data_IF_561865225642
#
_entry.id   IF_561865225642
#
_cell.length_a   1.000
_cell.length_b   1.000
_cell.length_c   1.000
_cell.angle_alpha   90.00
_cell.angle_beta   90.00
_cell.angle_gamma   90.00
#
_symmetry.space_group_name_H-M   'P 1'
#
loop_
_entity.id
_entity.type
_entity.pdbx_description
1 polymer ?
#
# COMPACT_ATOMS: atom_id res chain seq x y z
N UNK A 1 -15.93 39.70 -69.95
CA UNK A 1 -16.29 37.89 -69.65
C UNK A 1 -14.89 37.52 -68.81
N UNK A 2 -14.99 37.27 -68.00
CA UNK A 2 -14.04 36.72 -67.11
C UNK A 2 -14.53 35.47 -66.46
N UNK A 3 -14.21 33.95 -66.93
CA UNK A 3 -14.78 33.05 -66.06
C UNK A 3 -13.73 32.65 -64.81
N UNK A 4 -13.94 33.16 -63.51
CA UNK A 4 -12.74 32.68 -62.34
C UNK A 4 -12.90 30.65 -62.77
N UNK A 5 -11.57 30.53 -62.51
CA UNK A 5 -11.87 29.30 -62.45
C UNK A 5 -10.99 28.73 -60.39
N UNK A 6 -12.17 28.25 -60.10
CA UNK A 6 -12.22 27.56 -58.40
C UNK A 6 -11.32 26.63 -58.91
N UNK A 7 -10.19 27.21 -57.15
CA UNK A 7 -9.47 25.68 -57.07
C UNK A 7 -10.07 24.70 -56.31
N UNK A 8 -9.99 23.47 -56.53
CA UNK A 8 -10.78 21.91 -56.02
C UNK A 8 -9.73 21.84 -55.40
N UNK A 9 -10.05 22.03 -54.00
CA UNK A 9 -9.19 21.74 -52.71
C UNK A 9 -9.34 20.18 -52.93
N UNK A 10 -8.32 19.31 -52.34
CA UNK A 10 -8.84 17.83 -52.46
C UNK A 10 -9.43 17.74 -50.66
N UNK A 11 -10.24 16.71 -50.85
CA UNK A 11 -11.01 16.33 -49.64
C UNK A 11 -9.70 16.28 -48.06
N UNK A 12 -9.92 16.93 -47.14
CA UNK A 12 -9.79 17.03 -45.55
C UNK A 12 -9.20 15.27 -45.27
N UNK A 13 -7.91 14.89 -44.71
CA UNK A 13 -7.38 13.68 -44.17
C UNK A 13 -8.95 13.77 -43.73
N UNK A 14 -9.30 12.53 -43.44
CA UNK A 14 -10.03 11.79 -42.07
C UNK A 14 -8.97 11.33 -41.40
N UNK A 15 -10.07 11.91 -40.20
CA UNK A 15 -8.87 12.16 -38.71
C UNK A 15 -8.68 9.98 -38.80
N UNK A 16 -7.39 9.39 -38.65
CA UNK A 16 -7.45 8.37 -37.89
C UNK A 16 -7.83 8.14 -36.54
N UNK A 17 -8.67 8.84 -36.00
CA UNK A 17 -8.77 8.66 -35.30
C UNK A 17 -9.44 7.27 -34.72
N UNK A 18 -10.77 7.36 -35.07
CA UNK A 18 -11.32 6.14 -35.37
C UNK A 18 -11.23 4.95 -35.53
N UNK A 19 -10.47 4.88 -37.47
CA UNK A 19 -9.62 3.53 -37.34
C UNK A 19 -8.97 3.08 -36.62
N UNK A 20 -8.25 3.50 -35.62
CA UNK A 20 -7.58 3.40 -35.10
C UNK A 20 -7.99 2.75 -33.47
N UNK A 21 -8.98 3.11 -33.50
CA UNK A 21 -9.59 2.58 -32.15
C UNK A 21 -10.52 1.44 -32.51
N UNK A 22 -10.80 1.71 -33.79
CA UNK A 22 -11.91 0.49 -34.02
C UNK A 22 -10.94 -0.68 -34.94
N UNK A 23 -9.79 -0.33 -35.23
CA UNK A 23 -8.70 -2.03 -35.05
C UNK A 23 -8.26 -1.97 -34.00
N UNK A 24 -7.88 -1.49 -32.75
CA UNK A 24 -7.74 -1.73 -31.57
C UNK A 24 -8.90 -2.72 -30.82
N UNK A 25 -10.29 -2.45 -31.57
CA UNK A 25 -11.55 -3.02 -30.45
C UNK A 25 -11.21 -4.17 -31.67
N UNK A 26 -11.17 -4.15 -32.69
CA UNK A 26 -10.86 -5.44 -33.80
C UNK A 26 -9.65 -6.15 -33.15
N UNK A 27 -8.12 -5.74 -33.00
CA UNK A 27 -7.61 -6.58 -33.10
C UNK A 27 -7.41 -6.71 -31.02
N UNK A 28 -7.63 -6.17 -30.15
CA UNK A 28 -7.45 -5.92 -28.84
C UNK A 28 -7.70 -7.23 -27.77
N UNK A 29 -8.65 -7.41 -28.12
CA UNK A 29 -9.38 -8.58 -26.84
C UNK A 29 -10.23 -9.41 -27.52
N UNK A 30 -11.12 -9.48 -28.45
CA UNK A 30 -12.09 -10.72 -28.70
C UNK A 30 -11.40 -11.26 -29.64
N UNK A 31 -10.36 -11.03 -29.79
CA UNK A 31 -9.73 -12.46 -30.96
C UNK A 31 -8.73 -12.97 -29.74
N UNK A 32 -8.03 -12.42 -28.54
CA UNK A 32 -7.38 -12.86 -27.94
C UNK A 32 -8.22 -13.29 -26.30
N UNK A 33 -9.37 -13.43 -26.04
CA UNK A 33 -9.89 -13.59 -25.60
C UNK A 33 -10.46 -15.20 -26.12
N UNK A 34 -10.85 -15.69 -27.50
CA UNK A 34 -11.07 -16.50 -28.17
C UNK A 34 -9.88 -17.59 -28.79
N UNK A 35 -8.60 -17.00 -28.43
CA UNK A 35 -7.26 -18.01 -28.88
C UNK A 35 -6.83 -18.18 -27.85
N UNK A 36 -7.39 -17.93 -27.00
CA UNK A 36 -6.40 -18.01 -25.65
C UNK A 36 -6.60 -19.61 -24.97
N UNK A 37 -5.02 -19.96 -24.62
CA UNK A 37 -4.97 -21.61 -24.43
C UNK A 37 -4.98 -20.99 -23.03
N UNK A 38 -5.09 -22.48 -22.20
CA UNK A 38 -5.51 -22.67 -21.08
C UNK A 38 -4.26 -21.70 -19.35
N UNK A 39 -3.28 -22.01 -20.20
CA UNK A 39 -1.97 -20.71 -19.45
C UNK A 39 -2.01 -19.67 -19.32
N UNK A 40 -2.42 -19.36 -20.85
CA UNK A 40 -2.80 -17.33 -21.04
C UNK A 40 -3.75 -16.91 -20.27
N UNK A 41 -4.72 -17.78 -19.81
CA UNK A 41 -5.90 -17.25 -19.16
C UNK A 41 -5.70 -17.23 -17.37
N UNK A 42 -4.79 -18.28 -16.91
CA UNK A 42 -4.12 -18.05 -15.58
C UNK A 42 -3.76 -16.94 -15.50
N UNK A 43 -2.85 -16.98 -16.31
CA UNK A 43 -1.10 -15.63 -16.52
C UNK A 43 -2.30 -14.15 -15.99
N UNK A 44 -3.46 -14.26 -17.63
CA UNK A 44 -4.11 -13.03 -17.01
C UNK A 44 -5.40 -13.02 -15.60
N UNK A 45 -5.59 -14.19 -15.08
CA UNK A 45 -6.73 -14.17 -14.32
C UNK A 45 -5.48 -13.50 -13.08
N UNK A 46 -4.46 -13.87 -12.88
CA UNK A 46 -3.80 -13.93 -11.72
C UNK A 46 -3.02 -12.38 -11.95
N UNK A 47 -2.89 -11.49 -12.80
CA UNK A 47 -2.21 -10.64 -12.78
C UNK A 47 -3.57 -9.05 -12.61
N UNK A 48 -4.97 -9.86 -12.78
CA UNK A 48 -5.93 -8.91 -12.79
C UNK A 48 -6.53 -9.09 -10.89
N UNK A 49 -6.23 -10.49 -10.38
CA UNK A 49 -6.50 -10.55 -9.39
C UNK A 49 -5.24 -9.77 -8.02
N UNK A 50 -4.07 -9.59 -9.32
CA UNK A 50 -2.71 -9.49 -8.36
C UNK A 50 -3.24 -7.10 -8.56
N UNK A 51 -3.80 -6.85 -9.54
CA UNK A 51 -4.71 -5.78 -9.68
C UNK A 51 -5.44 -4.98 -8.59
N UNK A 52 -6.50 -5.84 -8.53
CA UNK A 52 -7.55 -5.85 -7.34
C UNK A 52 -7.29 -6.17 -6.17
N UNK A 53 -6.00 -6.83 -5.62
CA UNK A 53 -5.37 -6.72 -4.49
C UNK A 53 -4.72 -5.29 -4.02
N UNK A 54 -3.75 -5.47 -4.85
CA UNK A 54 -2.82 -3.67 -5.15
C UNK A 54 -4.11 -2.58 -4.86
N UNK A 55 -4.88 -2.63 -5.38
CA UNK A 55 -5.77 -0.91 -5.17
C UNK A 55 -6.46 -1.30 -4.22
N UNK A 56 -7.03 -2.89 -3.38
CA UNK A 56 -7.71 -2.69 -2.50
C UNK A 56 -7.11 -2.55 -1.32
N UNK A 57 -5.51 -2.81 -1.41
CA UNK A 57 -4.42 -2.33 0.15
C UNK A 57 -3.87 -0.92 0.06
N UNK A 58 -3.84 -0.29 -1.63
CA UNK A 58 -3.42 0.92 -1.31
C UNK A 58 -4.42 1.78 -0.88
N UNK A 59 -5.74 1.25 -1.38
CA UNK A 59 -6.91 2.41 -0.88
C UNK A 59 -7.31 2.53 1.07
N UNK A 60 -6.76 1.33 1.57
CA UNK A 60 -7.28 0.92 2.32
C UNK A 60 -5.89 1.58 3.75
N UNK A 61 -4.55 1.31 2.90
CA UNK A 61 -3.70 1.86 3.95
C UNK A 61 -3.29 3.12 4.06
N UNK A 62 -4.14 3.43 2.70
CA UNK A 62 -3.82 4.99 2.74
C UNK A 62 -4.76 5.92 3.45
N UNK A 63 -6.28 5.27 3.88
CA UNK A 63 -7.26 5.54 4.60
C UNK A 63 -6.76 5.15 5.54
N UNK A 64 -6.22 4.30 6.36
CA UNK A 64 -6.04 3.63 7.75
C UNK A 64 -4.89 4.84 8.15
N UNK A 65 -3.72 4.76 7.04
CA UNK A 65 -2.41 5.80 7.66
C UNK A 65 -2.54 7.07 8.09
N UNK A 66 -3.60 7.84 6.67
CA UNK A 66 -4.09 8.88 6.72
C UNK A 66 -4.75 9.00 8.24
N UNK A 67 -5.77 8.43 9.01
CA UNK A 67 -6.49 8.70 10.02
C UNK A 67 -5.55 8.81 11.20
N UNK A 68 -4.80 7.24 10.83
CA UNK A 68 -3.92 7.31 12.52
C UNK A 68 -3.05 8.90 12.68
N UNK A 69 -2.65 9.18 11.84
CA UNK A 69 -1.56 10.31 11.08
C UNK A 69 -2.34 10.99 12.09
N UNK A 70 -3.69 11.62 11.47
CA UNK A 70 -4.16 12.93 11.63
C UNK A 70 -4.80 13.04 13.19
N UNK A 71 -5.04 11.63 14.30
CA UNK A 71 -5.59 11.68 15.20
C UNK A 71 -3.87 11.52 16.31
N UNK A 72 -3.18 10.87 15.84
CA UNK A 72 -1.96 10.75 16.74
C UNK A 72 -1.73 12.12 17.46
N UNK A 73 -1.75 13.29 17.21
CA UNK A 73 -1.37 14.43 17.86
C UNK A 73 -2.71 14.76 18.98
N UNK A 74 -3.69 14.08 18.43
CA UNK A 74 -5.09 15.02 19.20
C UNK A 74 -5.13 13.66 20.52
N UNK A 75 -4.21 12.51 20.19
CA UNK A 75 -4.66 11.44 21.13
C UNK A 75 -3.37 11.44 22.49
N UNK A 76 -2.18 11.85 21.71
CA UNK A 76 -0.97 12.48 23.42
C UNK A 76 -1.34 13.65 23.63
N UNK A 77 -1.89 14.60 22.73
CA UNK A 77 -2.15 15.73 23.48
C UNK A 77 -3.27 15.50 24.66
N UNK A 78 -4.89 14.44 24.22
CA UNK A 78 -5.19 14.47 25.42
C UNK A 78 -5.20 13.40 26.28
N UNK A 79 -4.03 12.61 26.16
CA UNK A 79 -3.82 11.91 27.13
C UNK A 79 -2.31 13.23 28.46
N UNK A 80 -2.06 13.96 27.76
CA UNK A 80 -1.06 14.95 28.40
C UNK A 80 -2.21 16.10 29.15
N UNK A 81 -2.91 16.50 28.71
CA UNK A 81 -3.92 17.47 29.15
C UNK A 81 -4.45 17.24 30.28
N UNK A 82 -4.98 16.24 30.52
CA UNK A 82 -5.61 15.48 31.66
C UNK A 82 -4.67 15.89 33.22
N UNK A 83 -5.50 16.38 34.13
CA UNK A 83 -4.81 16.45 35.10
C UNK A 83 -4.43 14.78 36.05
N UNK A 84 -5.04 14.30 36.05
CA UNK A 84 -5.01 12.75 36.58
C UNK A 84 -4.53 11.91 35.34
N UNK A 85 -3.65 11.04 36.04
CA UNK A 85 -3.37 9.42 35.06
C UNK A 85 -4.58 8.69 34.93
N UNK A 86 -5.65 8.03 36.18
CA UNK A 86 -6.70 8.05 35.63
C UNK A 86 -7.45 8.12 35.02
N UNK A 87 -7.76 9.52 34.48
CA UNK A 87 -8.55 10.07 33.85
C UNK A 87 -7.67 10.12 32.22
N UNK A 88 -6.52 10.22 31.80
CA UNK A 88 -5.98 10.36 31.22
C UNK A 88 -6.26 8.29 30.58
N UNK A 89 -6.38 7.85 31.80
CA UNK A 89 -6.12 5.83 31.08
C UNK A 89 -8.36 6.04 30.75
N UNK A 90 -8.93 6.38 31.06
CA UNK A 90 -10.10 6.26 30.89
C UNK A 90 -10.35 7.18 29.72
N UNK A 91 -10.05 8.42 28.94
CA UNK A 91 -10.24 9.36 27.45
C UNK A 91 -9.48 8.54 26.74
N UNK A 92 -8.06 7.08 27.06
CA UNK A 92 -7.67 6.14 26.47
C UNK A 92 -8.86 5.29 25.93
N UNK A 93 -9.26 4.36 26.86
CA UNK A 93 -10.44 3.82 26.92
C UNK A 93 -11.76 3.94 25.79
N UNK A 94 -11.90 5.50 25.75
CA UNK A 94 -13.11 5.36 24.89
C UNK A 94 -12.28 6.01 23.74
N UNK A 95 -11.24 5.91 22.98
CA UNK A 95 -10.74 5.95 21.83
C UNK A 95 -10.93 4.66 20.91
N UNK A 96 -11.12 4.70 19.62
CA UNK A 96 -11.32 3.54 19.06
C UNK A 96 -10.52 2.60 19.01
N UNK A 97 -10.60 1.35 18.72
CA UNK A 97 -10.22 0.24 18.88
C UNK A 97 -9.05 -0.43 17.91
N UNK A 98 -9.36 0.66 16.94
CA UNK A 98 -8.13 0.83 15.84
C UNK A 98 -7.24 1.98 16.29
N UNK A 99 -7.53 2.69 17.02
CA UNK A 99 -5.72 3.53 17.16
C UNK A 99 -4.96 3.28 17.89
N UNK A 100 -3.66 3.46 17.84
CA UNK A 100 -2.54 2.83 18.11
C UNK A 100 -2.12 3.14 19.64
N UNK A 101 -2.39 4.51 19.68
CA UNK A 101 -1.27 5.29 20.68
C UNK A 101 -2.42 4.94 21.93
N UNK A 102 -3.53 5.42 22.31
CA UNK A 102 -4.32 5.01 23.05
C UNK A 102 -4.10 3.32 23.54
N UNK A 103 -3.58 2.34 22.78
CA UNK A 103 -3.26 0.87 23.05
C UNK A 103 -2.10 1.73 23.73
N UNK A 104 -0.77 1.71 22.96
CA UNK A 104 0.35 1.63 24.05
C UNK A 104 0.34 2.60 25.51
N UNK A 105 -0.38 3.29 25.23
CA UNK A 105 -0.90 4.31 26.69
C UNK A 105 -1.26 3.28 27.82
N UNK A 106 -2.39 2.62 27.25
CA UNK A 106 -2.77 1.41 28.37
C UNK A 106 -2.18 0.16 28.44
N UNK A 107 -1.44 -0.20 27.91
CA UNK A 107 -0.88 -1.45 27.70
C UNK A 107 0.56 -0.64 29.05
N UNK A 108 0.82 0.21 28.54
CA UNK A 108 1.83 0.92 29.31
C UNK A 108 0.98 1.09 31.23
N UNK A 109 -0.05 1.89 31.22
CA UNK A 109 -0.91 1.91 32.40
C UNK A 109 -1.16 0.31 33.01
N UNK A 110 -1.26 -0.15 32.56
CA UNK A 110 -1.48 -1.71 33.26
C UNK A 110 -0.56 -2.44 33.85
N UNK A 111 0.64 -2.30 32.81
CA UNK A 111 2.23 -2.83 33.57
C UNK A 111 2.36 -1.92 34.73
N UNK A 112 2.25 -0.73 34.72
CA UNK A 112 2.15 0.20 35.85
C UNK A 112 1.68 -0.03 37.29
N UNK A 113 0.30 -0.03 36.77
CA UNK A 113 -0.61 -0.77 37.93
C UNK A 113 -0.80 -2.54 38.59
N UNK A 114 0.20 -2.96 37.80
CA UNK A 114 0.51 -4.54 38.71
C UNK A 114 1.44 -4.49 39.37
N UNK A 115 2.95 -3.79 39.48
CA UNK A 115 3.36 -3.84 40.61
C UNK A 115 3.09 -2.84 41.86
N UNK A 116 1.71 -1.92 41.77
CA UNK A 116 1.91 -0.96 42.82
C UNK A 116 0.99 -2.44 43.91
N UNK A 117 1.24 -3.41 43.70
CA UNK A 117 0.08 -4.58 44.79
C UNK A 117 1.40 -5.51 45.37
N UNK A 118 2.97 -5.23 45.01
CA UNK A 118 3.96 -5.57 45.51
C UNK A 118 4.65 -5.30 46.37
N UNK A 119 4.61 -4.83 47.77
CA UNK A 119 5.05 -3.87 48.60
C UNK A 119 6.15 -4.39 49.43
N UNK A 120 7.34 -3.66 49.64
CA UNK A 120 8.56 -4.87 50.24
C UNK A 120 9.83 -3.82 50.18
N UNK A 121 10.35 -3.36 49.10
CA UNK A 121 11.80 -2.97 48.80
C UNK A 121 11.82 -1.80 48.20
N UNK A 122 11.82 -0.67 48.19
CA UNK A 122 12.07 0.94 47.73
C UNK A 122 13.18 0.88 46.72
N UNK A 123 14.48 -0.07 46.22
CA UNK A 123 15.23 0.72 45.51
C UNK A 123 15.63 -1.03 44.20
N UNK A 124 15.56 -1.83 44.89
CA UNK A 124 15.98 -3.04 43.70
C UNK A 124 14.47 -3.10 43.11
N UNK A 125 13.31 -2.85 43.39
CA UNK A 125 11.75 -3.03 43.27
C UNK A 125 11.84 -1.55 42.00
N UNK A 126 11.74 -0.39 42.70
CA UNK A 126 11.77 0.35 41.57
C UNK A 126 12.52 0.76 40.13
N UNK A 127 13.85 -0.19 40.17
CA UNK A 127 14.40 -0.77 39.12
C UNK A 127 13.82 -2.04 38.31
N UNK A 128 13.23 -3.00 38.79
CA UNK A 128 12.11 -3.42 38.33
C UNK A 128 10.91 -3.23 37.94
N UNK A 129 10.58 -2.69 38.32
CA UNK A 129 9.43 -1.84 37.71
C UNK A 129 9.31 -1.11 36.52
N UNK A 130 10.62 -0.15 36.69
CA UNK A 130 11.27 0.41 35.42
C UNK A 130 11.52 -0.42 34.39
N UNK A 131 11.99 -1.18 34.01
CA UNK A 131 12.36 -2.70 33.37
C UNK A 131 11.32 -3.39 33.06
N UNK A 132 10.14 -3.96 33.79
CA UNK A 132 8.75 -4.39 33.46
C UNK A 132 8.12 -3.14 32.21
N UNK A 133 7.88 -2.09 32.62
CA UNK A 133 7.48 -1.34 31.96
C UNK A 133 7.94 -0.81 30.74
N UNK A 134 9.21 -0.56 31.04
CA UNK A 134 9.93 -0.52 29.32
C UNK A 134 10.02 -1.84 28.45
N UNK A 135 9.63 -3.10 29.02
CA UNK A 135 9.63 -4.27 28.59
C UNK A 135 7.92 -3.96 27.79
N UNK A 136 7.38 -3.63 28.28
CA UNK A 136 5.99 -3.89 28.28
C UNK A 136 5.86 -2.64 26.83
N UNK A 137 6.46 -1.44 27.08
CA UNK A 137 5.98 -0.62 26.24
C UNK A 137 6.61 -0.90 24.61
N UNK A 138 7.95 -1.42 25.19
CA UNK A 138 8.29 -2.19 23.79
C UNK A 138 7.42 -3.29 22.90
N UNK A 139 7.12 -4.15 23.69
CA UNK A 139 6.19 -4.78 23.57
C UNK A 139 4.78 -4.43 22.97
N UNK A 140 3.71 -3.55 23.39
CA UNK A 140 2.91 -2.76 23.02
C UNK A 140 3.19 -1.88 21.43
N UNK A 141 4.32 -1.16 21.46
CA UNK A 141 4.96 -0.45 20.11
C UNK A 141 5.38 -1.90 19.01
N UNK A 142 5.86 -2.06 19.41
CA UNK A 142 6.46 -4.01 18.35
C UNK A 142 4.93 -4.23 17.56
N UNK A 143 3.76 -4.62 18.83
CA UNK A 143 2.76 -5.05 18.17
C UNK A 143 2.09 -4.42 17.61
N UNK A 144 2.16 -3.00 17.76
CA UNK A 144 1.15 -1.96 16.64
C UNK A 144 1.97 -1.45 15.37
N UNK A 145 3.21 -1.38 15.88
CA UNK A 145 3.71 -1.26 14.78
C UNK A 145 3.68 -2.30 13.61
N UNK A 146 3.50 -3.93 13.85
CA UNK A 146 3.76 -4.76 12.86
C UNK A 146 2.14 -4.70 12.48
N UNK A 147 1.10 -4.27 12.98
CA UNK A 147 0.03 -4.10 12.60
C UNK A 147 0.02 -2.88 11.31
N UNK A 148 0.87 -1.98 11.78
CA UNK A 148 0.67 -1.30 9.97
C UNK A 148 1.52 -1.75 9.24
N UNK A 149 2.25 -2.83 9.34
CA UNK A 149 2.55 -3.66 7.96
C UNK A 149 2.22 -4.43 7.19
N UNK A 150 0.63 -4.46 7.96
CA UNK A 150 -0.80 -5.24 7.38
C UNK A 150 -0.80 -4.85 5.74
N UNK A 151 -0.63 -6.09 4.68
CA UNK A 151 -0.89 -5.73 3.36
C UNK A 151 0.49 -5.06 2.59
N UNK A 152 1.52 -4.46 3.29
CA UNK A 152 2.57 -4.44 3.00
C UNK A 152 3.65 -5.46 1.88
N UNK A 153 3.34 -6.38 2.64
CA UNK A 153 3.97 -7.57 2.00
C UNK A 153 3.50 -8.20 0.66
N UNK A 154 1.97 -7.86 0.43
CA UNK A 154 1.51 -8.07 -0.62
C UNK A 154 1.77 -6.84 -1.94
N UNK A 155 1.54 -6.19 -1.20
CA UNK A 155 2.26 -4.95 -2.01
C UNK A 155 3.69 -5.39 -2.75
N UNK A 156 4.62 -5.35 -1.80
CA UNK A 156 6.09 -5.86 -2.36
C UNK A 156 6.51 -6.89 -3.11
N UNK A 157 5.51 -7.60 -3.26
CA UNK A 157 4.93 -9.32 -3.66
C UNK A 157 5.04 -8.93 -5.22
N UNK A 158 3.61 -8.03 -5.23
CA UNK A 158 3.04 -7.74 -6.53
C UNK A 158 4.02 -6.51 -7.06
N UNK A 159 4.16 -5.83 -6.52
CA UNK A 159 5.19 -5.50 -7.44
C UNK A 159 6.46 -5.80 -7.89
N UNK A 160 6.63 -6.64 -7.26
CA UNK A 160 7.93 -7.46 -7.83
C UNK A 160 7.39 -8.45 -8.83
N UNK A 161 7.02 -9.22 -8.68
CA UNK A 161 6.70 -10.58 -9.19
C UNK A 161 5.42 -10.13 -10.81
N UNK A 162 4.75 -8.74 -10.84
CA UNK A 162 3.73 -8.84 -11.17
C UNK A 162 4.19 -8.68 -13.29
N UNK A 163 5.42 -7.89 -12.99
CA UNK A 163 6.18 -7.47 -14.42
C UNK A 163 6.27 -8.80 -15.02
N UNK A 164 6.98 -9.64 -14.32
CA UNK A 164 7.72 -11.06 -14.55
C UNK A 164 6.63 -12.06 -15.04
N UNK A 165 5.55 -11.85 -14.12
CA UNK A 165 3.52 -12.82 -14.56
C UNK A 165 3.24 -12.26 -16.18
N UNK A 166 3.49 -11.12 -16.65
CA UNK A 166 3.39 -10.39 -17.91
C UNK A 166 4.61 -10.78 -18.98
N UNK A 167 5.55 -10.61 -18.57
CA UNK A 167 6.65 -11.00 -19.54
C UNK A 167 6.31 -12.60 -19.88
N UNK A 168 5.46 -13.64 -18.90
CA UNK A 168 5.64 -14.59 -18.87
C UNK A 168 4.53 -14.86 -20.10
N UNK A 169 3.19 -14.54 -19.67
CA UNK A 169 2.22 -14.23 -20.46
C UNK A 169 2.75 -14.42 -22.37
N UNK A 170 3.50 -13.10 -22.28
CA UNK A 170 4.00 -12.23 -23.66
C UNK A 170 4.75 -13.85 -24.47
N UNK A 171 5.95 -13.98 -23.52
CA UNK A 171 6.62 -15.56 -24.24
C UNK A 171 5.48 -16.51 -24.50
N UNK A 172 4.67 -17.30 -24.19
CA UNK A 172 3.86 -18.04 -24.28
C UNK A 172 3.03 -17.89 -25.23
N UNK A 173 2.18 -15.87 -25.60
CA UNK A 173 1.42 -15.38 -26.86
C UNK A 173 2.29 -15.93 -28.04
N UNK A 174 3.38 -15.04 -27.62
CA UNK A 174 4.30 -15.34 -28.76
C UNK A 174 4.80 -17.08 -29.21
N UNK A 175 4.90 -17.83 -28.53
CA UNK A 175 5.07 -19.12 -28.98
C UNK A 175 3.75 -20.01 -29.58
N UNK A 176 2.49 -19.63 -28.55
CA UNK A 176 1.29 -20.13 -29.63
C UNK A 176 1.58 -19.40 -31.25
N UNK A 177 1.76 -18.48 -31.24
CA UNK A 177 1.66 -17.87 -32.62
C UNK A 177 2.49 -18.00 -33.70
N UNK A 178 3.68 -19.05 -33.07
CA UNK A 178 4.47 -19.36 -34.03
C UNK A 178 4.39 -20.96 -34.18
N UNK A 179 3.89 -21.66 -33.34
CA UNK A 179 3.19 -22.83 -33.79
C UNK A 179 2.01 -22.97 -34.67
N UNK A 180 1.01 -22.19 -34.46
CA UNK A 180 -0.04 -22.01 -35.53
C UNK A 180 0.72 -21.24 -37.12
N UNK A 181 1.65 -20.92 -37.21
CA UNK A 181 2.44 -20.26 -38.45
C UNK A 181 3.28 -21.51 -38.72
N UNK A 182 4.12 -21.40 -37.99
CA UNK A 182 4.38 -23.45 -38.35
C UNK A 182 3.78 -24.56 -38.88
N UNK A 183 2.50 -24.55 -38.47
CA UNK A 183 1.30 -25.84 -39.00
C UNK A 183 0.49 -25.23 -40.56
N UNK A 184 0.21 -23.49 -40.62
CA UNK A 184 -0.36 -23.39 -41.57
C UNK A 184 0.81 -23.20 -42.37
N UNK A 185 2.23 -23.24 -42.83
CA UNK A 185 3.09 -23.28 -43.61
C UNK A 185 3.44 -21.64 -44.45
N UNK A 186 2.50 -20.75 -44.17
CA UNK A 186 2.01 -19.66 -44.54
C UNK A 186 3.05 -18.55 -43.47
N UNK A 187 4.29 -18.37 -43.62
CA UNK A 187 5.40 -17.23 -42.91
C UNK A 187 4.97 -15.63 -43.81
N UNK A 188 3.83 -15.13 -43.67
CA UNK A 188 3.85 -14.02 -43.96
C UNK A 188 3.78 -12.72 -42.99
N UNK A 189 4.31 -11.57 -43.23
CA UNK A 189 4.38 -10.65 -42.16
C UNK A 189 3.37 -10.06 -41.45
N UNK A 190 2.22 -10.29 -42.08
CA UNK A 190 0.70 -9.53 -41.81
C UNK A 190 0.72 -11.43 -40.82
N UNK A 191 0.94 -12.37 -41.41
CA UNK A 191 0.51 -13.14 -39.49
C UNK A 191 0.88 -13.58 -38.79
N UNK A 192 1.97 -12.50 -38.37
CA UNK A 192 2.93 -12.61 -37.21
C UNK A 192 2.27 -11.35 -36.78
N UNK A 193 2.35 -10.25 -37.16
CA UNK A 193 1.83 -8.81 -36.86
C UNK A 193 0.97 -9.10 -35.71
N UNK A 194 -0.15 -9.40 -35.67
CA UNK A 194 -1.60 -9.62 -34.86
C UNK A 194 -1.05 -10.58 -33.44
N UNK A 195 -0.89 -11.38 -33.78
CA UNK A 195 -0.73 -12.00 -32.83
C UNK A 195 0.52 -11.99 -31.51
N UNK A 196 1.49 -11.39 -32.00
CA UNK A 196 3.01 -10.23 -31.63
C UNK A 196 2.62 -9.48 -30.63
N UNK A 197 1.50 -8.62 -31.56
CA UNK A 197 0.58 -7.08 -30.93
C UNK A 197 0.15 -7.52 -29.62
N UNK A 198 -0.82 -8.27 -30.09
CA UNK A 198 -1.77 -9.14 -28.41
C UNK A 198 -0.91 -9.45 -27.61
N UNK A 199 0.12 -10.43 -27.39
CA UNK A 199 1.10 -10.71 -26.42
C UNK A 199 1.37 -9.30 -25.77
N UNK A 200 2.27 -8.33 -26.58
CA UNK A 200 2.43 -7.16 -25.63
C UNK A 200 1.28 -6.56 -24.84
N UNK A 201 0.15 -6.98 -24.86
CA UNK A 201 -0.69 -6.64 -23.80
C UNK A 201 -0.23 -7.11 -22.57
N UNK A 202 0.17 -8.44 -22.53
CA UNK A 202 0.09 -8.95 -21.38
C UNK A 202 1.37 -8.33 -20.21
N UNK A 203 2.11 -7.77 -21.16
CA UNK A 203 3.72 -7.14 -20.53
C UNK A 203 2.80 -5.62 -20.14
N UNK A 204 1.99 -5.49 -20.58
CA UNK A 204 1.47 -3.83 -20.39
C UNK A 204 0.52 -3.85 -19.33
N UNK A 205 0.13 -4.76 -19.32
CA UNK A 205 -1.09 -5.36 -18.26
C UNK A 205 -0.23 -5.21 -16.72
N UNK A 206 1.10 -6.21 -17.07
CA UNK A 206 1.76 -6.35 -15.72
C UNK A 206 2.62 -5.37 -15.20
N UNK A 207 3.30 -4.29 -15.61
CA UNK A 207 3.48 -3.43 -15.97
C UNK A 207 2.78 -1.97 -15.41
N UNK A 208 1.45 -2.03 -15.87
CA UNK A 208 0.12 -1.14 -15.50
C UNK A 208 -0.44 -2.10 -13.90
N UNK A 209 0.18 -2.96 -13.27
CA UNK A 209 -0.21 -3.89 -11.87
C UNK A 209 0.72 -3.47 -11.08
N UNK A 210 2.21 -3.80 -11.98
CA UNK A 210 3.36 -3.33 -10.71
C UNK A 210 3.44 -2.08 -9.91
N UNK A 211 3.49 -0.98 -11.23
CA UNK A 211 4.11 0.30 -10.75
C UNK A 211 3.25 1.07 -9.84
N UNK A 212 2.08 1.18 -9.62
CA UNK A 212 0.91 1.63 -8.45
C UNK A 212 1.65 0.62 -6.96
N UNK A 213 1.54 -0.72 -7.45
CA UNK A 213 2.27 -1.55 -6.13
C UNK A 213 3.20 -0.94 -5.71
N UNK A 214 4.55 -0.88 -6.58
CA UNK A 214 5.71 -0.34 -6.06
C UNK A 214 5.96 1.13 -5.05
N UNK A 215 4.98 1.59 -5.87
CA UNK A 215 5.18 3.56 -5.00
C UNK A 215 4.56 3.64 -4.09
N UNK A 216 3.37 2.70 -4.12
CA UNK A 216 2.26 2.45 -2.98
C UNK A 216 3.22 1.94 -1.54
N UNK A 217 3.81 0.77 -1.96
CA UNK A 217 4.53 0.56 -0.47
C UNK A 217 5.72 1.13 -0.55
N UNK A 218 6.60 1.88 -0.84
CA UNK A 218 7.77 2.98 -0.99
C UNK A 218 7.15 3.81 0.15
N UNK A 219 5.96 4.25 -0.50
CA UNK A 219 5.24 5.40 0.00
C UNK A 219 4.76 5.21 1.74
N UNK A 220 3.83 4.44 1.82
CA UNK A 220 3.85 3.32 3.11
C UNK A 220 4.80 3.22 4.29
N UNK A 221 5.94 2.46 3.90
CA UNK A 221 7.08 2.63 4.58
C UNK A 221 7.93 3.30 5.19
N UNK A 222 7.84 4.57 4.53
CA UNK A 222 8.32 5.72 4.81
C UNK A 222 7.46 6.20 5.61
N UNK A 223 6.54 6.43 4.93
CA UNK A 223 5.40 6.75 6.09
C UNK A 223 4.99 5.90 7.84
N UNK A 224 5.16 4.68 7.91
CA UNK A 224 5.28 3.98 8.70
C UNK A 224 6.30 4.08 9.52
N UNK A 225 7.29 4.23 8.80
CA UNK A 225 8.95 4.92 9.59
C UNK A 225 8.39 6.20 10.89
N UNK A 226 7.63 7.17 9.98
CA UNK A 226 7.85 8.51 10.54
C UNK A 226 6.37 8.06 12.01
N UNK A 227 5.16 7.67 11.63
CA UNK A 227 4.61 6.99 13.18
C UNK A 227 5.45 6.06 14.23
N UNK A 228 6.13 4.98 13.80
CA UNK A 228 6.90 4.06 14.35
C UNK A 228 8.32 4.81 15.40
N UNK A 229 8.44 6.11 14.45
CA UNK A 229 9.35 7.00 15.62
C UNK A 229 8.51 7.89 16.23
N UNK A 230 7.32 7.97 16.28
CA UNK A 230 6.21 8.77 17.17
C UNK A 230 5.90 7.85 18.35
N UNK A 231 5.81 6.52 17.76
CA UNK A 231 5.71 5.34 18.98
C UNK A 231 6.82 5.04 19.54
N UNK A 232 7.70 5.10 19.55
CA UNK A 232 8.82 5.46 20.11
C UNK A 232 9.23 6.31 21.24
N UNK A 233 9.14 7.86 20.76
CA UNK A 233 8.93 8.78 21.03
C UNK A 233 7.63 9.18 22.41
N UNK A 234 6.77 8.84 22.56
CA UNK A 234 5.85 8.53 22.82
C UNK A 234 5.82 7.43 24.42
N UNK A 235 6.09 6.45 23.61
CA UNK A 235 6.40 5.38 24.46
C UNK A 235 7.70 5.63 25.94
N UNK A 236 8.49 6.25 25.26
CA UNK A 236 9.55 7.31 26.07
C UNK A 236 9.03 8.12 27.47
N UNK A 237 8.41 8.94 26.84
CA UNK A 237 7.58 10.05 28.06
C UNK A 237 6.58 9.26 28.60
N UNK A 238 5.96 8.25 28.19
CA UNK A 238 4.96 7.36 29.59
C UNK A 238 5.80 6.87 30.14
N UNK A 239 7.08 5.95 29.62
CA UNK A 239 7.90 5.70 30.62
C UNK A 239 8.46 6.50 31.69
N UNK A 240 8.53 7.12 31.53
CA UNK A 240 9.32 8.93 31.98
C UNK A 240 8.11 8.97 33.16
N UNK A 241 6.91 9.16 32.95
CA UNK A 241 5.75 9.55 33.36
C UNK A 241 5.78 8.33 34.89
N UNK A 242 5.08 7.21 34.07
CA UNK A 242 4.88 6.20 35.09
C UNK A 242 6.53 5.66 36.13
N UNK A 243 7.52 5.66 35.91
CA UNK A 243 8.69 5.77 36.39
C UNK A 243 9.09 6.32 37.46
N UNK A 244 9.04 8.04 36.93
CA UNK A 244 9.51 8.75 37.71
C UNK A 244 8.50 9.53 38.46
N UNK A 245 6.97 9.05 37.68
CA UNK A 245 6.36 10.54 38.48
C UNK A 245 6.14 11.99 38.10
N UNK A 246 6.89 12.27 37.62
CA UNK A 246 7.74 14.01 37.23
C UNK A 246 6.72 13.61 35.93
N UNK A 247 5.68 14.44 35.12
CA UNK A 247 5.05 14.70 34.31
C UNK A 247 6.41 15.44 33.27
N UNK A 248 6.54 14.86 32.09
CA UNK A 248 7.90 15.52 31.01
C UNK A 248 7.00 16.58 30.60
N UNK A 249 7.41 17.65 30.87
CA UNK A 249 7.26 19.00 29.89
C UNK A 249 6.85 18.69 28.09
N UNK A 250 5.73 18.64 27.91
CA UNK A 250 5.52 18.23 26.66
C UNK A 250 6.22 19.13 25.35
N UNK A 251 7.18 18.85 24.60
CA UNK A 251 7.75 19.08 23.72
C UNK A 251 6.95 20.34 23.41
N UNK A 252 7.80 21.50 23.30
CA UNK A 252 6.83 22.86 22.88
C UNK A 252 6.63 22.80 21.25
N UNK A 253 5.24 22.76 20.90
CA UNK A 253 4.92 23.01 19.67
C UNK A 253 5.71 24.27 19.15
N UNK A 254 6.46 23.80 17.58
CA UNK A 254 6.68 24.65 17.01
C UNK A 254 5.59 25.91 16.25
N UNK A 255 6.29 27.10 16.82
CA UNK A 255 4.71 27.82 16.51
C UNK A 255 5.33 28.13 15.02
N UNK A 256 3.91 27.95 13.75
CA UNK A 256 3.89 27.89 12.61
C UNK A 256 3.80 29.22 11.95
#
# INVERSE_FOLDING_TARGET
MFQETTPTNPPPPTMGGDANAQAISQMGFDNLIHNFDALGWIVFVTLVVMSLLSWYFIIANFIRNSMIRSRADKVIAAFWNNPSAQESIREMEAQPKSEPFSKIALDCASAAAHHQRSDGGRLAESLNRSEFIDRALRQAVARESLRLEGGMTLLATVGSSAPFVGLLGTVWGIYNALIGIGASGEASMQAVAGPVGEALIMTAIGLFTAIPALLAYNFFTRSNRLTYAQFDEFAHDLHDFFATGARVDAPAQPKK
#
